data_IF_796760750328
#
_entry.id   IF_796760750328
#
_cell.length_a   1.000
_cell.length_b   1.000
_cell.length_c   1.000
_cell.angle_alpha   90.00
_cell.angle_beta   90.00
_cell.angle_gamma   90.00
#
_symmetry.space_group_name_H-M   'P 1'
#
loop_
_entity.id
_entity.type
_entity.pdbx_description
1 polymer ?
#
# COMPACT_ATOMS: atom_id res chain seq x y z
N UNK A 1 5.91 -23.65 -0.81
CA UNK A 1 6.53 -22.53 0.03
C UNK A 1 6.27 -22.31 1.00
N UNK A 2 6.82 -22.61 2.21
CA UNK A 2 6.23 -21.37 4.08
C UNK A 2 6.81 -20.24 3.48
N UNK A 3 5.54 -19.34 4.16
CA UNK A 3 5.08 -17.81 4.39
C UNK A 3 7.03 -17.20 4.82
N UNK A 4 6.90 -17.66 5.75
CA UNK A 4 8.58 -17.22 6.48
C UNK A 4 9.56 -17.39 5.76
N UNK A 5 10.28 -18.42 4.82
CA UNK A 5 11.21 -18.23 3.57
C UNK A 5 10.50 -17.11 2.98
N UNK A 6 9.50 -16.74 2.47
CA UNK A 6 9.72 -15.89 1.64
C UNK A 6 10.14 -14.24 2.44
N UNK A 7 9.82 -14.02 3.33
CA UNK A 7 9.54 -13.36 4.32
C UNK A 7 10.86 -13.29 4.48
N UNK A 8 12.22 -14.21 4.63
CA UNK A 8 13.30 -13.91 5.05
C UNK A 8 13.90 -13.94 3.81
N UNK A 9 13.78 -14.17 2.90
CA UNK A 9 14.33 -14.21 1.54
C UNK A 9 14.25 -12.20 1.20
N UNK A 10 13.42 -11.77 1.59
CA UNK A 10 12.56 -10.61 1.28
C UNK A 10 13.67 -9.79 2.54
N UNK A 11 13.38 -9.83 3.44
CA UNK A 11 14.94 -9.14 4.29
C UNK A 11 15.97 -9.54 4.04
N UNK A 12 16.47 -10.77 3.54
CA UNK A 12 17.96 -10.87 3.46
C UNK A 12 18.48 -10.25 2.37
N UNK A 13 17.49 -10.23 1.12
CA UNK A 13 17.89 -9.14 0.08
C UNK A 13 18.03 -7.96 0.24
N UNK A 14 17.37 -7.24 1.13
CA UNK A 14 17.53 -5.68 1.59
C UNK A 14 18.83 -5.74 2.55
N UNK A 15 19.54 -7.03 3.60
CA UNK A 15 20.35 -6.71 3.88
C UNK A 15 21.60 -6.66 3.21
N UNK A 16 21.51 -7.63 2.10
CA UNK A 16 22.74 -8.08 1.22
C UNK A 16 22.97 -6.68 0.10
N UNK A 17 21.71 -6.07 -0.04
CA UNK A 17 21.90 -4.73 -0.71
C UNK A 17 22.47 -3.90 0.11
N UNK A 18 22.20 -4.03 1.29
CA UNK A 18 22.77 -2.57 1.91
C UNK A 18 24.16 -3.23 2.15
N UNK A 19 24.87 -3.94 2.09
CA UNK A 19 26.33 -4.84 2.31
C UNK A 19 26.94 -4.33 0.76
N UNK A 20 26.12 -4.44 0.31
CA UNK A 20 26.82 -4.27 -1.66
C UNK A 20 27.11 -2.90 -1.06
N UNK A 21 26.00 -1.93 -1.07
CA UNK A 21 25.90 -0.51 -1.20
C UNK A 21 27.48 0.29 -0.56
N UNK A 22 27.45 -0.39 0.75
CA UNK A 22 28.29 -0.27 1.95
C UNK A 22 30.14 -0.39 1.44
N UNK A 23 30.17 -1.40 1.03
CA UNK A 23 31.19 -1.96 0.12
C UNK A 23 31.50 -1.18 -0.73
N UNK A 24 31.33 -1.11 -1.83
CA UNK A 24 31.36 0.02 -3.35
C UNK A 24 31.44 1.25 -2.34
N UNK A 25 31.31 2.06 -1.61
CA UNK A 25 31.41 3.34 -0.90
C UNK A 25 32.25 3.31 -0.27
N UNK A 26 33.41 2.23 -0.17
CA UNK A 26 34.24 1.72 1.05
C UNK A 26 34.28 2.47 2.38
N UNK A 27 33.04 1.92 2.80
CA UNK A 27 32.97 1.87 4.19
C UNK A 27 33.80 0.87 5.07
N UNK A 28 33.87 1.57 6.44
CA UNK A 28 34.92 -0.23 7.31
C UNK A 28 33.62 -0.68 7.90
N UNK A 29 32.37 -0.21 7.31
CA UNK A 29 31.50 -0.82 8.23
C UNK A 29 30.91 -2.31 8.48
N UNK A 30 31.42 -2.65 9.48
CA UNK A 30 31.16 -4.56 9.27
C UNK A 30 29.68 -4.78 9.76
N UNK A 31 28.84 -5.90 9.29
CA UNK A 31 27.27 -6.28 9.74
C UNK A 31 26.87 -6.13 11.19
N UNK A 32 28.12 -6.62 11.87
CA UNK A 32 27.78 -6.95 13.47
C UNK A 32 28.11 -5.41 13.92
N UNK A 33 28.26 -4.25 13.07
CA UNK A 33 28.29 -2.72 13.53
C UNK A 33 26.85 -2.23 13.48
N UNK A 34 26.06 -2.77 12.76
CA UNK A 34 24.67 -2.42 12.06
C UNK A 34 23.83 -3.08 13.18
N UNK A 35 22.98 -1.99 13.53
CA UNK A 35 21.72 -2.45 14.23
C UNK A 35 20.78 -1.87 13.37
N UNK A 36 20.14 -3.12 13.28
CA UNK A 36 18.78 -3.29 12.33
C UNK A 36 17.86 -3.42 12.94
N UNK A 37 16.79 -2.35 12.22
CA UNK A 37 15.30 -2.28 13.06
C UNK A 37 14.33 -1.94 12.10
N UNK A 38 13.52 -3.11 11.89
CA UNK A 38 12.41 -3.92 11.28
C UNK A 38 11.11 -3.44 11.87
N UNK A 39 10.44 -2.60 10.77
CA UNK A 39 8.99 -2.05 11.37
C UNK A 39 7.59 -3.23 11.32
N UNK A 40 6.89 -3.18 12.05
CA UNK A 40 5.71 -4.26 12.35
C UNK A 40 4.26 -3.31 12.44
N UNK A 41 3.40 -3.69 11.98
CA UNK A 41 2.22 -2.53 11.82
C UNK A 41 1.84 -3.05 13.87
N UNK A 42 1.27 -1.86 14.15
CA UNK A 42 1.12 -1.67 15.57
C UNK A 42 -0.29 -2.44 16.16
N UNK A 43 -1.09 -2.63 15.16
CA UNK A 43 -2.51 -3.62 15.36
C UNK A 43 -1.99 -5.34 15.17
N UNK A 44 -0.83 -5.68 14.63
CA UNK A 44 -0.56 -6.97 14.75
C UNK A 44 -0.46 -7.83 16.49
N UNK A 45 -0.47 -8.98 16.24
CA UNK A 45 -0.68 -9.60 17.68
C UNK A 45 0.85 -10.09 17.86
N UNK A 46 1.40 -10.36 18.91
CA UNK A 46 2.81 -10.86 19.45
C UNK A 46 3.38 -12.10 18.60
N UNK A 47 2.11 -12.89 17.99
CA UNK A 47 3.25 -14.17 17.51
C UNK A 47 3.39 -13.48 16.20
N UNK A 48 2.33 -12.95 15.68
CA UNK A 48 2.99 -12.18 13.98
C UNK A 48 4.28 -11.07 14.22
N UNK A 49 4.39 -10.86 15.56
CA UNK A 49 5.75 -9.61 15.77
C UNK A 49 6.72 -10.72 15.71
N UNK A 50 6.71 -12.16 16.48
CA UNK A 50 7.55 -12.94 16.99
C UNK A 50 7.94 -13.41 15.45
N UNK A 51 7.13 -14.27 14.52
CA UNK A 51 7.09 -14.48 13.10
C UNK A 51 8.09 -13.83 12.12
N UNK A 52 8.32 -12.00 12.26
CA UNK A 52 8.99 -11.26 11.95
C UNK A 52 10.27 -11.50 12.63
N UNK A 53 10.69 -11.78 13.73
CA UNK A 53 11.82 -11.45 14.31
C UNK A 53 12.23 -13.21 13.68
N UNK A 54 11.75 -14.17 13.47
CA UNK A 54 12.33 -15.42 13.26
C UNK A 54 12.90 -15.54 12.08
N UNK A 55 11.79 -14.89 10.98
CA UNK A 55 12.03 -14.46 9.77
C UNK A 55 13.32 -13.60 9.24
N UNK A 56 13.67 -12.60 10.30
CA UNK A 56 15.25 -11.45 10.46
C UNK A 56 16.12 -12.64 10.69
N UNK A 57 16.26 -13.70 11.72
CA UNK A 57 16.91 -14.18 12.28
C UNK A 57 17.59 -15.05 11.03
N UNK A 58 16.58 -15.83 10.71
CA UNK A 58 16.58 -16.53 9.05
C UNK A 58 17.43 -16.06 8.37
N UNK A 59 17.39 -14.83 8.14
CA UNK A 59 17.79 -14.14 7.02
C UNK A 59 19.07 -13.56 7.11
N UNK A 60 19.25 -13.94 8.42
CA UNK A 60 21.36 -14.12 9.06
C UNK A 60 21.52 -12.64 9.46
N UNK A 61 20.30 -11.84 10.10
CA UNK A 61 20.43 -10.93 10.99
C UNK A 61 20.32 -11.50 12.48
N UNK A 62 21.53 -10.84 13.12
CA UNK A 62 21.21 -11.52 14.60
C UNK A 62 20.54 -10.66 15.69
N UNK A 63 19.83 -11.59 16.31
CA UNK A 63 18.58 -11.28 17.22
C UNK A 63 19.00 -10.41 18.08
N UNK A 64 20.34 -9.89 18.36
CA UNK A 64 20.70 -9.25 19.62
C UNK A 64 20.91 -7.65 18.70
N UNK A 65 21.29 -7.62 17.69
CA UNK A 65 21.16 -6.17 16.52
C UNK A 65 20.06 -5.96 16.03
N UNK A 66 19.16 -6.69 16.30
CA UNK A 66 17.36 -6.85 15.79
C UNK A 66 16.42 -5.89 16.71
N UNK A 67 16.32 -5.02 16.29
CA UNK A 67 14.86 -4.33 17.41
C UNK A 67 13.73 -4.56 16.25
N UNK A 68 12.55 -4.33 16.95
CA UNK A 68 11.04 -4.54 16.05
C UNK A 68 10.49 -2.93 16.75
N UNK A 69 10.18 -2.40 15.59
CA UNK A 69 9.82 -0.79 15.96
C UNK A 69 8.49 -0.55 15.42
N UNK A 70 7.54 -0.22 16.22
CA UNK A 70 6.26 0.10 15.80
C UNK A 70 5.96 1.54 14.87
N UNK A 71 5.65 0.43 13.45
CA UNK A 71 5.10 1.29 12.29
C UNK A 71 5.01 2.85 12.62
N UNK A 72 3.77 2.85 13.63
CA UNK A 72 3.22 4.76 13.94
C UNK A 72 4.31 5.00 14.44
N UNK A 73 4.84 4.76 15.90
CA UNK A 73 6.03 4.88 16.53
C UNK A 73 7.43 5.88 15.23
N UNK A 74 7.68 4.87 14.33
CA UNK A 74 8.73 5.17 13.45
C UNK A 74 8.17 6.30 12.72
N UNK A 75 6.82 6.56 12.47
CA UNK A 75 6.47 7.74 11.62
C UNK A 75 6.13 9.14 12.17
N UNK A 76 5.98 8.37 13.44
CA UNK A 76 6.03 9.99 14.67
C UNK A 76 7.43 10.23 14.83
N UNK A 77 8.18 9.28 14.96
CA UNK A 77 9.47 9.65 15.23
C UNK A 77 10.47 10.52 13.47
N UNK A 78 9.70 9.81 12.54
CA UNK A 78 10.39 10.91 11.13
C UNK A 78 10.00 12.26 11.23
N UNK A 79 8.19 12.21 11.75
CA UNK A 79 7.84 13.40 11.14
C UNK A 79 8.19 14.74 12.20
N UNK A 80 8.41 14.29 13.61
CA UNK A 80 9.33 14.84 14.85
C UNK A 80 10.77 15.55 14.18
N UNK A 81 11.15 14.86 13.62
CA UNK A 81 13.02 15.00 13.17
C UNK A 81 13.04 15.72 11.58
N UNK A 82 11.61 15.19 11.10
CA UNK A 82 12.00 15.63 9.16
C UNK A 82 12.43 17.68 9.85
N UNK A 83 13.37 18.15 8.14
CA UNK A 83 13.51 19.47 8.05
C UNK A 83 12.65 20.33 8.04
N UNK A 84 12.37 21.12 9.03
CA UNK A 84 11.08 22.05 8.58
C UNK A 84 11.32 22.75 7.66
N UNK A 85 12.03 22.85 6.72
CA UNK A 85 12.06 23.42 5.39
C UNK A 85 11.67 22.72 4.49
N UNK A 86 10.61 21.27 4.72
CA UNK A 86 10.06 20.48 3.65
C UNK A 86 8.36 20.64 3.68
N UNK A 87 7.86 21.45 5.22
CA UNK A 87 6.59 21.16 5.42
C UNK A 87 6.41 23.19 5.34
N UNK A 88 5.29 23.19 4.32
CA UNK A 88 4.30 24.92 4.68
C UNK A 88 3.99 24.99 6.59
N UNK A 89 3.89 24.07 7.54
CA UNK A 89 3.16 24.15 8.72
C UNK A 89 4.89 23.61 9.75
N UNK A 90 4.71 24.25 10.41
CA UNK A 90 5.38 24.08 11.89
C UNK A 90 4.47 22.50 12.15
N UNK A 91 4.69 21.04 12.22
CA UNK A 91 4.46 20.84 13.43
C UNK A 91 4.39 20.83 14.69
N UNK A 92 3.35 21.29 15.23
CA UNK A 92 4.04 21.66 16.84
C UNK A 92 3.07 20.58 17.61
N UNK A 93 2.42 19.25 16.84
CA UNK A 93 2.43 18.28 17.40
C UNK A 93 3.21 16.77 18.35
N UNK A 94 3.73 17.59 18.44
CA UNK A 94 5.30 16.89 19.61
C UNK A 94 5.95 17.58 20.44
N UNK A 95 5.10 18.86 20.81
CA UNK A 95 5.08 19.52 22.62
C UNK A 95 4.66 18.28 23.38
N UNK A 96 5.17 18.09 24.77
CA UNK A 96 4.85 17.46 25.80
C UNK A 96 3.14 17.79 26.39
N UNK A 97 2.27 16.48 25.96
CA UNK A 97 0.74 16.51 26.39
C UNK A 97 0.06 16.87 25.14
N UNK A 98 0.53 16.88 23.75
CA UNK A 98 0.09 17.15 22.84
C UNK A 98 -0.52 15.53 22.13
N UNK A 99 -1.32 15.51 21.65
CA UNK A 99 -2.36 14.91 21.42
C UNK A 99 -2.36 14.64 19.30
N UNK A 100 -2.41 13.36 19.44
CA UNK A 100 -2.25 13.27 17.46
C UNK A 100 -2.80 11.73 16.90
N UNK A 101 -2.71 12.12 15.72
CA UNK A 101 -3.37 10.62 15.11
C UNK A 101 -2.08 9.98 14.26
N UNK A 102 -1.93 9.17 13.91
CA UNK A 102 -1.34 8.07 13.23
C UNK A 102 -2.29 8.12 12.08
N UNK A 103 -2.16 8.05 10.73
CA UNK A 103 -2.91 7.11 9.92
C UNK A 103 -2.29 6.78 8.91
N UNK A 104 -2.07 5.60 8.45
CA UNK A 104 -1.11 5.18 7.90
C UNK A 104 -2.12 4.02 6.79
N UNK A 105 -2.22 4.85 5.47
CA UNK A 105 -3.47 4.13 4.43
C UNK A 105 -2.28 3.47 3.68
N UNK A 106 -2.13 2.37 3.92
CA UNK A 106 -1.49 1.56 2.77
C UNK A 106 -1.69 0.91 1.54
N UNK A 107 -1.08 0.04 1.16
CA UNK A 107 -1.77 -0.97 0.15
C UNK A 107 -3.15 -1.74 0.27
N UNK A 108 -3.01 -2.45 1.70
CA UNK A 108 -3.33 -3.63 2.01
C UNK A 108 -4.51 -3.20 3.20
N UNK A 109 -3.78 -2.58 3.76
CA UNK A 109 -4.49 -2.21 5.41
C UNK A 109 -4.65 -0.79 5.15
N UNK A 110 -5.50 0.02 6.28
CA UNK A 110 -5.44 1.30 7.14
C UNK A 110 -5.44 1.01 8.60
N UNK A 111 -4.22 1.81 8.95
CA UNK A 111 -3.69 1.21 10.32
C UNK A 111 -4.02 2.94 11.18
N UNK A 112 -4.72 2.88 12.26
CA UNK A 112 -4.68 4.18 13.23
C UNK A 112 -4.44 4.01 14.39
N UNK A 113 -3.73 5.21 14.98
CA UNK A 113 -3.42 4.95 16.25
C UNK A 113 -2.81 6.43 16.59
N UNK A 114 -3.71 6.45 17.97
CA UNK A 114 -3.41 7.89 18.73
C UNK A 114 -2.42 8.00 19.78
N UNK A 115 -1.73 9.01 19.51
CA UNK A 115 -0.22 9.33 20.60
C UNK A 115 -0.76 9.97 21.33
N UNK A 116 -0.20 10.56 22.97
CA UNK A 116 0.03 11.26 23.46
C UNK A 116 1.59 11.35 23.86
N UNK A 117 2.19 12.86 23.55
CA UNK A 117 4.09 12.99 23.97
C UNK A 117 3.90 12.64 25.24
N UNK A 118 4.22 12.05 26.26
CA UNK A 118 5.04 12.41 27.34
C UNK A 118 5.81 13.58 27.74
N UNK A 119 5.57 14.19 29.31
CA UNK A 119 6.81 15.19 29.57
C UNK A 119 8.51 15.19 29.23
N UNK A 120 8.87 13.71 28.84
CA UNK A 120 9.98 13.07 29.01
C UNK A 120 10.25 12.79 27.34
N UNK A 121 9.51 12.77 26.47
CA UNK A 121 9.41 13.10 24.29
C UNK A 121 9.31 11.58 23.90
N UNK A 122 8.85 11.07 25.68
CA UNK A 122 8.45 9.37 24.70
C UNK A 122 6.91 9.53 24.14
N UNK A 123 6.69 8.49 23.48
CA UNK A 123 5.19 8.27 23.08
C UNK A 123 3.89 7.28 23.74
N UNK A 124 3.59 7.78 24.25
CA UNK A 124 2.35 7.01 24.71
C UNK A 124 0.90 6.68 23.58
N UNK A 125 0.85 5.37 23.55
CA UNK A 125 -0.79 4.85 23.28
C UNK A 125 -1.84 5.25 24.03
N UNK A 126 -2.94 6.35 23.55
CA UNK A 126 -4.02 6.48 23.98
C UNK A 126 -5.29 5.32 23.99
N UNK A 127 -4.79 4.45 22.85
CA UNK A 127 -6.09 3.93 22.20
C UNK A 127 -5.55 2.74 22.25
N UNK A 128 -5.47 1.50 21.97
CA UNK A 128 -5.35 0.21 21.36
C UNK A 128 -5.64 0.27 19.59
N UNK A 129 -4.33 0.64 18.97
CA UNK A 129 -3.97 0.36 17.78
C UNK A 129 -5.20 -0.19 17.18
N UNK A 130 -5.98 0.31 15.74
CA UNK A 130 -7.52 -0.42 15.22
C UNK A 130 -7.20 0.06 13.87
N UNK A 131 -7.11 -1.05 12.86
CA UNK A 131 -7.46 -1.11 11.70
C UNK A 131 -7.90 -1.72 10.39
N UNK A 132 -7.71 -1.91 9.47
CA UNK A 132 -8.59 -2.36 8.38
C UNK A 132 -8.09 -2.87 7.58
N UNK A 133 -8.78 -3.68 6.54
CA UNK A 133 -8.64 -3.85 5.17
C UNK A 133 -8.94 -3.07 4.40
N UNK A 134 -8.92 -1.67 4.19
CA UNK A 134 -9.05 -0.99 3.42
C UNK A 134 -8.44 0.12 2.87
N UNK A 135 -7.30 -0.77 2.62
CA UNK A 135 -6.36 0.00 1.95
C UNK A 135 -6.32 0.13 0.09
N UNK A 136 -5.24 0.78 -0.41
CA UNK A 136 -5.40 0.87 -2.13
C UNK A 136 -5.83 -0.54 -2.75
N UNK A 137 -5.96 -1.77 -2.34
CA UNK A 137 -6.06 -2.89 -3.27
C UNK A 137 -7.75 -2.66 -3.20
N UNK A 138 -8.01 -2.14 -2.18
CA UNK A 138 -9.68 -2.29 -2.17
C UNK A 138 -10.60 -1.16 -3.12
N UNK A 139 -9.65 -0.48 -3.89
CA UNK A 139 -10.03 0.87 -5.27
C UNK A 139 -9.96 -0.02 -6.27
N UNK A 140 -8.87 -1.13 -6.64
CA UNK A 140 -8.37 -1.82 -7.14
C UNK A 140 -9.59 -2.58 -7.28
N UNK A 141 -10.22 -3.48 -6.41
CA UNK A 141 -11.20 -4.44 -6.49
C UNK A 141 -12.37 -3.67 -7.04
N UNK A 142 -13.15 -2.68 -6.72
CA UNK A 142 -14.39 -1.87 -7.39
C UNK A 142 -13.96 -1.03 -8.18
N UNK A 143 -12.77 -1.19 -9.20
CA UNK A 143 -12.36 -1.26 -10.15
C UNK A 143 -12.53 -2.26 -11.48
N UNK A 144 -12.12 -3.40 -10.52
CA UNK A 144 -12.33 -4.73 -11.31
C UNK A 144 -13.88 -5.18 -11.17
N UNK A 145 -14.85 -4.76 -10.26
CA UNK A 145 -16.01 -4.83 -10.30
C UNK A 145 -17.15 -4.37 -11.10
N UNK A 146 -16.35 -2.86 -10.98
CA UNK A 146 -16.82 -1.75 -12.03
C UNK A 146 -16.66 -2.19 -13.52
N UNK A 147 -15.71 -3.42 -14.09
CA UNK A 147 -15.79 -3.77 -14.97
C UNK A 147 -16.30 -5.24 -15.07
N UNK A 148 -16.40 -5.65 -14.10
CA UNK A 148 -17.45 -7.08 -14.71
C UNK A 148 -19.20 -6.44 -14.26
N UNK A 149 -19.60 -5.11 -13.93
CA UNK A 149 -20.41 -4.79 -13.92
C UNK A 149 -21.43 -5.04 -15.36
N UNK A 150 -19.95 -3.92 -16.46
CA UNK A 150 -20.37 -3.93 -17.50
C UNK A 150 -20.46 -4.79 -18.49
N UNK A 151 -18.86 -5.80 -18.38
CA UNK A 151 -18.40 -6.79 -19.34
C UNK A 151 -19.11 -8.38 -18.64
N UNK A 152 -19.45 -8.48 -17.67
CA UNK A 152 -19.48 -9.60 -16.81
C UNK A 152 -18.05 -10.87 -16.69
N UNK A 153 -18.69 -11.19 -15.36
CA UNK A 153 -17.63 -11.77 -14.33
C UNK A 153 -16.68 -12.68 -15.45
N UNK A 154 -17.93 -13.72 -16.18
CA UNK A 154 -17.07 -14.77 -17.13
C UNK A 154 -16.12 -14.25 -18.29
N UNK A 155 -16.14 -13.05 -18.92
CA UNK A 155 -15.62 -12.38 -20.18
C UNK A 155 -13.92 -11.78 -18.97
N UNK A 156 -14.19 -11.34 -17.69
CA UNK A 156 -13.10 -11.20 -17.33
C UNK A 156 -12.17 -11.89 -16.53
N UNK A 157 -13.16 -13.29 -16.06
CA UNK A 157 -12.02 -14.49 -15.55
C UNK A 157 -11.39 -15.01 -16.78
N UNK A 158 -12.27 -14.79 -18.28
CA UNK A 158 -11.45 -15.56 -19.15
C UNK A 158 -10.22 -14.48 -20.49
N UNK A 159 -10.85 -13.27 -19.98
CA UNK A 159 -9.63 -12.14 -20.19
C UNK A 159 -8.57 -12.58 -19.35
N UNK A 160 -8.47 -12.55 -17.89
CA UNK A 160 -7.37 -12.80 -16.81
C UNK A 160 -6.74 -14.60 -17.44
N UNK A 161 -7.48 -15.25 -17.72
CA UNK A 161 -7.06 -16.90 -18.30
C UNK A 161 -6.75 -16.92 -19.24
N UNK A 162 -6.92 -16.45 -20.51
CA UNK A 162 -6.38 -16.32 -21.90
C UNK A 162 -5.62 -15.62 -22.19
N UNK A 163 -5.38 -14.43 -21.44
CA UNK A 163 -4.59 -13.01 -22.08
C UNK A 163 -4.47 -12.69 -20.66
N UNK A 164 -3.37 -12.96 -19.90
CA UNK A 164 -2.82 -12.66 -18.65
C UNK A 164 -2.14 -11.67 -18.70
N UNK A 165 -1.13 -11.06 -19.85
CA UNK A 165 -0.42 -10.30 -19.85
C UNK A 165 -1.15 -8.93 -19.80
N UNK A 166 -2.00 -8.97 -20.94
CA UNK A 166 -2.74 -7.80 -20.87
C UNK A 166 -3.70 -7.23 -19.83
N UNK A 167 -3.99 -8.47 -18.97
CA UNK A 167 -4.76 -8.43 -17.74
C UNK A 167 -3.60 -7.56 -16.73
N UNK A 168 -2.80 -8.17 -16.62
CA UNK A 168 -1.57 -7.62 -15.87
C UNK A 168 -1.35 -6.02 -16.46
N UNK A 169 -1.16 -5.75 -17.83
CA UNK A 169 -0.88 -4.27 -18.05
C UNK A 169 -1.66 -3.29 -17.65
N UNK A 170 -3.13 -4.16 -18.06
CA UNK A 170 -4.64 -3.22 -17.45
C UNK A 170 -4.85 -3.05 -16.46
N UNK A 171 -4.30 -3.70 -15.38
CA UNK A 171 -4.34 -3.65 -13.51
C UNK A 171 -2.99 -2.22 -13.37
N UNK A 172 -2.13 -2.58 -14.27
CA UNK A 172 -0.77 -1.84 -13.85
C UNK A 172 -0.70 -0.27 -14.83
N UNK A 173 -1.91 -0.19 -15.58
CA UNK A 173 -2.12 1.35 -16.13
C UNK A 173 -3.03 1.91 -15.17
N UNK A 174 -4.54 0.85 -14.78
CA UNK A 174 -5.03 1.62 -13.12
C UNK A 174 -4.12 1.99 -12.36
N UNK A 175 -2.94 0.90 -11.52
CA UNK A 175 -2.57 1.40 -10.42
C UNK A 175 -1.70 2.76 -10.76
N UNK A 176 -1.31 2.97 -11.95
CA UNK A 176 -0.71 4.22 -12.02
C UNK A 176 -1.52 5.27 -12.39
N UNK A 177 -2.87 5.42 -12.83
CA UNK A 177 -3.77 6.44 -12.69
C UNK A 177 -4.09 6.73 -11.45
N UNK A 178 -4.41 5.20 -10.67
CA UNK A 178 -5.35 6.04 -9.18
C UNK A 178 -4.31 6.70 -8.88
N UNK A 179 -2.72 6.70 -8.89
CA UNK A 179 -1.68 7.02 -8.07
C UNK A 179 -2.09 8.53 -8.77
N UNK A 180 -2.23 9.16 -9.66
CA UNK A 180 -2.30 10.38 -10.47
C UNK A 180 -3.63 11.17 -10.05
N UNK A 181 -4.99 10.72 -9.20
CA UNK A 181 -5.82 11.47 -9.20
C UNK A 181 -5.67 12.20 -7.71
N UNK A 182 -5.90 13.35 -7.63
CA UNK A 182 -5.86 14.33 -6.73
C UNK A 182 -7.19 14.37 -5.73
N UNK A 183 -7.33 15.00 -4.65
CA UNK A 183 -9.15 15.40 -4.49
C UNK A 183 -9.67 16.12 -5.01
N UNK A 184 -8.77 17.60 -5.26
CA UNK A 184 -10.09 18.42 -6.15
C UNK A 184 -10.04 18.41 -7.32
N UNK A 185 -9.25 17.04 -8.18
CA UNK A 185 -9.08 16.77 -9.45
C UNK A 185 -10.66 16.23 -10.27
N UNK A 186 -10.69 17.18 -11.24
CA UNK A 186 -12.32 17.06 -11.70
C UNK A 186 -11.74 15.79 -13.19
N UNK A 187 -10.86 15.90 -13.28
CA UNK A 187 -10.10 15.40 -14.55
C UNK A 187 -10.57 13.83 -14.93
N UNK A 188 -11.32 13.66 -16.09
CA UNK A 188 -11.23 12.56 -16.30
C UNK A 188 -10.02 11.43 -16.82
N UNK A 189 -10.25 10.45 -16.18
CA UNK A 189 -9.03 9.29 -16.23
C UNK A 189 -9.83 8.73 -17.36
N UNK A 190 -8.80 8.29 -18.75
CA UNK A 190 -8.98 7.64 -19.60
C UNK A 190 -7.74 6.53 -19.35
N UNK A 191 -8.70 5.19 -19.97
CA UNK A 191 -7.93 4.06 -19.95
C UNK A 191 -7.95 3.25 -21.05
N UNK A 192 -6.80 3.14 -22.20
CA UNK A 192 -6.95 2.22 -23.39
C UNK A 192 -7.21 0.73 -23.20
N UNK A 193 -8.40 0.16 -23.71
CA UNK A 193 -8.73 -1.04 -23.21
C UNK A 193 -8.41 -2.05 -24.82
N UNK A 194 -7.39 -2.62 -23.55
CA UNK A 194 -6.61 -3.96 -24.48
C UNK A 194 -7.31 -4.77 -25.72
N UNK A 195 -6.80 -4.68 -26.98
CA UNK A 195 -7.39 -5.37 -28.27
C UNK A 195 -7.90 -6.72 -28.27
N UNK A 196 -7.02 -7.54 -27.16
CA UNK A 196 -7.66 -9.01 -26.66
C UNK A 196 -9.23 -8.92 -26.09
N UNK A 197 -8.94 -8.04 -25.41
CA UNK A 197 -10.41 -7.87 -24.33
C UNK A 197 -11.22 -7.82 -25.24
N UNK A 198 -11.29 -6.48 -26.50
CA UNK A 198 -12.42 -6.52 -27.38
C UNK A 198 -12.57 -7.62 -28.33
N UNK A 199 -11.71 -8.33 -28.59
CA UNK A 199 -11.86 -9.49 -29.19
C UNK A 199 -12.49 -10.62 -28.58
N UNK A 200 -11.91 -10.73 -27.32
CA UNK A 200 -12.76 -11.57 -26.19
C UNK A 200 -14.27 -11.67 -26.08
N UNK A 201 -14.58 -9.87 -25.98
CA UNK A 201 -15.45 -9.83 -25.46
C UNK A 201 -16.56 -10.05 -26.90
N UNK A 202 -16.32 -9.44 -28.02
CA UNK A 202 -16.88 -9.83 -29.45
C UNK A 202 -17.15 -11.55 -29.55
N UNK A 203 -16.13 -11.93 -29.44
CA UNK A 203 -16.39 -14.06 -29.18
C UNK A 203 -17.37 -14.23 -28.42
N UNK A 204 -17.06 -13.97 -26.84
CA UNK A 204 -18.44 -14.33 -26.49
C UNK A 204 -19.55 -14.10 -25.68
N UNK A 205 -19.79 -12.39 -26.64
CA UNK A 205 -20.75 -12.08 -26.22
C UNK A 205 -21.78 -11.64 -27.41
N UNK A 206 -21.17 -11.55 -28.54
CA UNK A 206 -21.61 -11.46 -30.40
C UNK A 206 -21.66 -9.76 -30.26
N UNK A 207 -21.44 -8.99 -29.57
CA UNK A 207 -21.51 -7.82 -29.30
C UNK A 207 -20.16 -6.55 -28.77
N UNK A 208 -20.15 -5.41 -29.08
CA UNK A 208 -19.17 -4.74 -29.20
C UNK A 208 -19.12 -3.83 -27.35
N UNK A 209 -18.07 -3.83 -27.00
CA UNK A 209 -17.89 -3.43 -25.43
C UNK A 209 -18.62 -2.23 -25.62
N UNK A 210 -18.28 -1.10 -26.39
CA UNK A 210 -18.86 0.17 -26.43
C UNK A 210 -20.81 0.25 -26.58
N UNK A 211 -21.19 -0.73 -27.07
CA UNK A 211 -23.00 -1.19 -26.69
C UNK A 211 -22.97 -1.50 -25.91
N UNK A 212 -22.05 -2.07 -24.64
CA UNK A 212 -22.28 -2.51 -22.97
C UNK A 212 -22.20 -1.47 -22.40
N UNK A 213 -21.31 -0.80 -22.72
CA UNK A 213 -20.93 1.37 -21.83
C UNK A 213 -22.21 1.68 -22.13
N UNK A 214 -22.82 2.05 -23.72
CA UNK A 214 -23.58 2.81 -24.02
C UNK A 214 -24.74 2.40 -22.94
N UNK A 215 -25.53 1.01 -23.21
CA UNK A 215 -26.23 0.54 -22.76
C UNK A 215 -26.68 0.22 -21.29
N UNK A 216 -25.57 0.42 -20.50
CA UNK A 216 -25.30 -0.23 -18.90
C UNK A 216 -26.43 0.95 -17.94
N UNK A 217 -27.45 0.24 -17.19
CA UNK A 217 -28.39 1.39 -17.10
C UNK A 217 -27.36 2.09 -15.96
N UNK A 218 -26.37 1.64 -15.34
CA UNK A 218 -25.64 2.81 -14.35
C UNK A 218 -24.52 3.97 -14.79
N UNK A 219 -24.37 3.17 -15.87
CA UNK A 219 -23.16 3.87 -16.48
C UNK A 219 -23.12 4.95 -18.15
N UNK A 220 -24.22 4.28 -18.71
CA UNK A 220 -24.66 4.45 -19.68
C UNK A 220 -25.63 6.06 -19.80
N UNK A 221 -25.09 6.84 -20.83
CA UNK A 221 -25.38 8.66 -20.82
C UNK A 221 -24.29 9.23 -19.94
N UNK A 222 -24.26 10.16 -20.64
CA UNK A 222 -22.91 10.70 -20.60
C UNK A 222 -23.52 12.20 -19.41
N UNK A 223 -24.11 12.25 -18.62
CA UNK A 223 -24.50 13.21 -17.71
C UNK A 223 -24.81 12.69 -16.18
N UNK A 224 -24.12 11.99 -15.65
CA UNK A 224 -24.30 11.88 -13.98
C UNK A 224 -23.39 12.89 -13.11
N UNK A 225 -24.51 14.31 -13.61
CA UNK A 225 -23.79 15.40 -12.65
C UNK A 225 -23.53 14.65 -11.36
N UNK A 226 -22.54 14.28 -10.08
CA UNK A 226 -22.69 13.88 -8.65
C UNK A 226 -23.94 15.34 -7.87
N UNK A 227 -24.80 14.92 -7.62
CA UNK A 227 -26.20 15.22 -6.95
C UNK A 227 -25.53 14.50 -5.72
N UNK A 228 -25.00 15.85 -4.37
CA UNK A 228 -25.08 15.30 -3.25
C UNK A 228 -24.57 13.86 -2.58
N UNK A 229 -24.02 14.33 -1.32
CA UNK A 229 -23.47 13.93 -0.58
C UNK A 229 -23.51 15.30 0.58
N UNK A 230 -24.56 15.41 1.06
CA UNK A 230 -24.19 16.48 2.09
C UNK A 230 -23.91 15.83 3.33
#
# INVERSE_FOLDING_TARGET
>A
MPAIDVFAASIRYMKDHLGDFLSRRSTQIRDNEIRWVLTVPAIWDDAAKQFMREAAEKAGIDGQALLLALEPEAASMCCKYLPVERMETRIECFSPRSKYLVLDAGGGTVDITVHEVNPDGTLKELHKANGGPWGGTTVDEAFLDFLSEILGADVLEAFRDRHRDDYIDLLREFETRKRAVKPDSDSRVTFKMPISLHELYREVRKAEIRDAVRDHQKYGGGNHRRQDAS
#
